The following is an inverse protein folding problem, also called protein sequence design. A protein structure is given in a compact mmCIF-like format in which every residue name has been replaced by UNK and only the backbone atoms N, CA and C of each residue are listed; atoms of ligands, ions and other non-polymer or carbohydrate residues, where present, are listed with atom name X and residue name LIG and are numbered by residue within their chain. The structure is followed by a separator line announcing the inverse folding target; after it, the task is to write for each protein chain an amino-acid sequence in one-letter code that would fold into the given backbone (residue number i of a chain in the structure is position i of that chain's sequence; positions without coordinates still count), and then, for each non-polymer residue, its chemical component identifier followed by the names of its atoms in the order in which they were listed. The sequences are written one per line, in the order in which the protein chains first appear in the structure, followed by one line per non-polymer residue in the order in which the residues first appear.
data_IF_512006424298
#
_entry.id   IF_512006424298
#
_cell.length_a   1.000
_cell.length_b   1.000
_cell.length_c   1.000
_cell.angle_alpha   90.00
_cell.angle_beta   90.00
_cell.angle_gamma   90.00
#
_symmetry.space_group_name_H-M   'P 1'
#
loop_
_entity.id
_entity.type
_entity.pdbx_description
1 polymer ?
#
# COMPACT_ATOMS: atom_id res chain seq x y z
N UNK A 1 -10.25 9.84 2.45
CA UNK A 1 -11.26 8.38 2.25
C UNK A 1 -10.05 7.59 1.87
N UNK A 2 -9.55 6.38 3.41
CA UNK A 2 -8.71 5.53 3.01
C UNK A 2 -9.37 4.32 2.54
N UNK A 3 -8.91 3.52 1.90
CA UNK A 3 -9.27 2.18 1.38
C UNK A 3 -9.34 0.58 2.29
N UNK A 4 -10.80 0.13 2.13
CA UNK A 4 -11.09 -0.67 3.11
C UNK A 4 -10.75 -1.95 2.37
N UNK A 5 -9.58 -2.81 2.86
CA UNK A 5 -9.20 -4.15 1.89
C UNK A 5 -7.86 -4.15 1.14
N UNK A 6 -7.12 -3.18 1.34
CA UNK A 6 -5.98 -2.95 1.03
C UNK A 6 -5.38 -2.80 -0.75
N UNK A 7 -6.94 -2.76 -1.60
CA UNK A 7 -6.81 -2.25 -3.04
C UNK A 7 -7.80 -1.81 -3.47
N UNK A 8 -8.29 -1.53 -4.62
CA UNK A 8 -9.34 -0.80 -5.73
C UNK A 8 -9.49 -1.93 -6.65
N UNK A 9 -10.50 -2.81 -6.79
CA UNK A 9 -10.70 -2.97 -8.42
C UNK A 9 -11.42 -2.37 -9.27
N UNK A 10 -10.63 -2.03 -10.40
CA UNK A 10 -11.19 -1.01 -11.35
C UNK A 10 -12.10 -1.95 -12.58
N UNK A 11 -13.17 -1.84 -12.15
CA UNK A 11 -14.31 -2.36 -13.31
C UNK A 11 -14.37 -0.88 -14.78
N UNK A 12 -13.86 -1.22 -15.79
CA UNK A 12 -14.32 -0.35 -17.12
C UNK A 12 -15.78 -0.29 -16.85
N UNK A 13 -16.46 0.49 -16.57
CA UNK A 13 -17.72 0.95 -16.84
C UNK A 13 -18.15 1.75 -17.98
N UNK A 14 -18.27 1.43 -19.20
CA UNK A 14 -18.15 2.14 -21.02
C UNK A 14 -18.30 3.57 -20.30
N UNK A 15 -17.67 4.53 -20.99
CA UNK A 15 -18.09 5.60 -20.77
C UNK A 15 -19.29 5.87 -21.55
N UNK A 16 -20.35 6.52 -20.42
CA UNK A 16 -21.47 6.86 -21.30
C UNK A 16 -22.90 6.17 -20.16
N UNK A 17 -22.96 7.01 -19.04
CA UNK A 17 -24.46 6.91 -17.94
C UNK A 17 -23.91 7.46 -16.74
N UNK A 18 -24.62 8.94 -16.76
CA UNK A 18 -24.97 9.46 -15.62
C UNK A 18 -24.21 8.99 -14.20
N UNK A 19 -23.53 10.46 -13.71
CA UNK A 19 -22.56 10.66 -12.27
C UNK A 19 -23.52 10.55 -11.22
N UNK A 20 -24.02 9.60 -10.27
CA UNK A 20 -25.10 9.86 -9.19
C UNK A 20 -24.68 10.63 -8.02
N UNK A 21 -25.47 11.35 -7.42
CA UNK A 21 -24.98 12.48 -6.64
C UNK A 21 -24.36 11.82 -5.28
N UNK A 22 -23.28 12.27 -4.96
CA UNK A 22 -22.93 12.37 -3.18
C UNK A 22 -23.31 13.31 -2.49
N UNK A 23 -24.52 12.79 -1.62
CA UNK A 23 -25.09 13.20 -0.52
C UNK A 23 -24.07 13.89 0.81
N UNK A 24 -23.85 14.99 0.68
CA UNK A 24 -22.78 16.11 2.22
C UNK A 24 -23.81 15.39 3.44
N UNK A 25 -23.30 15.52 4.33
CA UNK A 25 -23.47 16.27 5.97
C UNK A 25 -23.04 15.56 7.00
N UNK A 26 -22.40 16.26 7.85
CA UNK A 26 -22.25 15.69 9.30
C UNK A 26 -20.75 15.29 10.07
N UNK A 27 -20.35 16.19 11.21
CA UNK A 27 -19.12 16.34 11.51
C UNK A 27 -18.02 15.23 11.79
N UNK A 28 -16.90 15.88 11.63
CA UNK A 28 -15.33 14.61 11.72
C UNK A 28 -14.84 13.91 12.90
N UNK A 29 -15.96 13.96 13.72
CA UNK A 29 -15.40 12.97 14.76
C UNK A 29 -16.60 11.79 15.02
N UNK A 30 -17.34 11.01 13.98
CA UNK A 30 -17.60 10.04 14.24
C UNK A 30 -16.98 8.58 13.11
N UNK A 31 -16.04 9.75 12.50
CA UNK A 31 -15.18 8.62 11.39
C UNK A 31 -14.02 7.97 12.02
N UNK A 32 -13.46 8.23 13.24
CA UNK A 32 -12.32 7.82 13.42
C UNK A 32 -12.80 6.60 14.43
N UNK A 33 -14.13 6.71 15.26
CA UNK A 33 -13.99 5.08 15.87
C UNK A 33 -15.02 4.36 14.97
N UNK A 34 -15.36 4.30 13.71
CA UNK A 34 -16.01 3.70 13.34
C UNK A 34 -15.25 2.96 12.19
N UNK A 35 -13.95 3.96 12.02
CA UNK A 35 -12.50 3.37 11.04
C UNK A 35 -11.91 2.14 12.34
N UNK A 36 -11.88 2.60 13.53
CA UNK A 36 -11.22 1.68 14.37
C UNK A 36 -12.07 -0.09 14.54
N UNK A 37 -13.36 0.41 14.46
CA UNK A 37 -14.39 -0.85 14.95
C UNK A 37 -14.48 -1.34 13.79
N UNK A 38 -14.45 -1.09 12.52
CA UNK A 38 -14.43 -2.14 11.28
C UNK A 38 -12.83 -2.41 11.09
N UNK A 39 -11.47 -1.58 11.55
CA UNK A 39 -10.77 -2.59 11.15
C UNK A 39 -10.69 -3.47 12.64
N UNK A 40 -11.00 -3.81 13.37
CA UNK A 40 -11.10 -4.67 14.67
C UNK A 40 -11.82 -5.51 14.07
N UNK A 41 -13.02 -5.39 13.63
CA UNK A 41 -13.50 -6.60 12.85
C UNK A 41 -13.36 -7.57 11.83
N UNK A 42 -12.80 -7.01 10.80
CA UNK A 42 -11.89 -7.31 9.93
C UNK A 42 -10.38 -8.07 10.41
N UNK A 43 -9.79 -7.59 11.51
CA UNK A 43 -8.61 -8.12 11.90
C UNK A 43 -9.22 -9.11 12.90
N UNK A 44 -10.58 -9.00 13.77
CA UNK A 44 -10.45 -10.48 14.75
C UNK A 44 -10.80 -11.83 14.31
N UNK A 45 -10.69 -12.08 13.31
CA UNK A 45 -10.09 -13.80 12.35
C UNK A 45 -9.00 -13.54 12.13
N UNK A 46 -8.61 -12.63 11.79
CA UNK A 46 -7.09 -12.55 11.74
C UNK A 46 -5.83 -12.50 12.82
N UNK A 47 -6.58 -12.09 14.09
CA UNK A 47 -5.81 -12.03 15.26
C UNK A 47 -5.81 -13.17 15.92
N UNK A 48 -6.57 -14.42 15.91
CA UNK A 48 -6.46 -15.50 16.64
C UNK A 48 -6.49 -16.52 15.45
N UNK A 49 -6.22 -16.60 13.95
CA UNK A 49 -5.61 -17.10 13.00
C UNK A 49 -4.02 -17.20 12.91
N UNK A 50 -3.43 -18.20 12.94
CA UNK A 50 -2.09 -18.54 12.78
C UNK A 50 -2.42 -18.44 11.36
N UNK A 51 -1.28 -17.58 10.34
CA UNK A 51 -1.46 -18.01 8.53
C UNK A 51 -0.54 -19.35 8.66
N UNK A 52 -1.21 -19.69 7.23
CA UNK A 52 -0.52 -20.79 7.06
C UNK A 52 0.88 -21.38 7.12
N UNK A 53 2.05 -22.01 7.67
CA UNK A 53 3.09 -21.87 7.82
C UNK A 53 4.06 -21.75 6.65
N UNK A 54 3.37 -22.47 5.70
CA UNK A 54 3.88 -22.56 4.21
C UNK A 54 4.11 -20.87 3.18
N UNK A 55 2.48 -20.17 3.59
CA UNK A 55 2.85 -19.31 3.26
C UNK A 55 3.57 -18.07 3.07
N UNK A 56 3.20 -17.05 1.91
CA UNK A 56 4.40 -16.19 1.80
C UNK A 56 4.15 -14.73 2.67
N UNK A 57 2.69 -14.68 3.39
CA UNK A 57 2.60 -14.01 4.23
C UNK A 57 3.86 -14.45 5.76
N UNK A 58 2.91 -15.53 6.15
CA UNK A 58 4.17 -16.32 7.08
C UNK A 58 5.79 -15.98 7.16
N UNK A 59 6.30 -16.68 5.83
CA UNK A 59 7.68 -16.56 5.27
C UNK A 59 7.85 -15.38 5.55
N UNK A 60 6.85 -14.00 5.15
CA UNK A 60 7.67 -12.71 5.03
C UNK A 60 7.58 -12.20 6.75
N UNK A 61 6.46 -12.59 7.25
CA UNK A 61 6.76 -12.15 8.78
C UNK A 61 8.23 -13.21 9.63
N UNK A 62 8.53 -14.07 9.13
CA UNK A 62 9.75 -15.20 9.50
C UNK A 62 10.37 -14.65 9.45
N UNK A 63 10.88 -13.69 8.27
CA UNK A 63 12.12 -13.20 7.66
C UNK A 63 12.83 -12.01 7.96
N UNK A 64 11.91 -11.02 8.67
CA UNK A 64 11.60 -10.34 9.25
C UNK A 64 11.53 -9.87 10.41
N UNK A 65 11.61 -10.81 11.56
CA UNK A 65 11.14 -10.13 13.10
C UNK A 65 10.56 -8.71 13.10
N UNK A 66 9.57 -7.96 13.43
CA UNK A 66 9.93 -6.79 14.56
C UNK A 66 10.45 -6.77 15.65
N UNK A 67 10.89 -5.98 16.26
CA UNK A 67 11.49 -5.77 18.09
C UNK A 67 10.47 -5.49 18.56
N UNK A 68 9.57 -4.82 18.32
CA UNK A 68 8.14 -4.32 19.06
C UNK A 68 6.96 -5.57 19.32
N UNK A 69 6.47 -6.08 20.08
CA UNK A 69 5.40 -7.13 20.32
C UNK A 69 3.90 -6.94 19.15
N UNK A 70 3.98 -5.48 19.77
CA UNK A 70 2.68 -4.61 19.36
C UNK A 70 2.58 -4.03 18.22
N UNK A 71 4.11 -4.00 17.58
CA UNK A 71 4.28 -3.56 16.12
C UNK A 71 3.96 -5.04 15.38
N UNK A 72 5.08 -6.31 15.98
CA UNK A 72 4.51 -7.30 15.15
C UNK A 72 2.94 -7.90 15.46
N UNK A 73 2.27 -7.68 16.16
CA UNK A 73 0.68 -7.90 16.15
C UNK A 73 0.09 -7.22 15.22
N UNK A 74 0.41 -5.73 14.91
CA UNK A 74 -0.29 -4.94 13.66
C UNK A 74 0.42 -5.39 12.36
N UNK A 75 1.51 -5.52 12.13
CA UNK A 75 2.12 -6.11 10.99
C UNK A 75 1.80 -7.46 10.34
N UNK A 76 1.46 -8.55 11.59
CA UNK A 76 0.74 -9.70 11.49
C UNK A 76 -0.42 -9.13 10.83
N UNK A 77 -1.77 -8.78 11.07
CA UNK A 77 -2.87 -8.55 10.44
C UNK A 77 -2.64 -8.00 9.48
N UNK A 78 -2.02 -6.74 9.07
CA UNK A 78 -1.85 -6.02 7.60
C UNK A 78 -1.42 -7.01 6.87
N UNK A 79 -0.18 -7.52 7.35
CA UNK A 79 0.19 -8.98 5.97
C UNK A 79 -0.43 -9.61 5.63
N UNK A 80 -0.79 -10.48 6.46
CA UNK A 80 -2.01 -11.45 6.11
C UNK A 80 -3.13 -11.17 5.22
N UNK A 81 -3.78 -10.01 5.34
CA UNK A 81 -5.02 -9.30 4.59
C UNK A 81 -4.56 -8.63 3.63
N UNK A 82 -3.12 -8.15 3.47
CA UNK A 82 -2.92 -7.59 2.12
C UNK A 82 -2.18 -8.91 0.93
N UNK A 83 -2.18 -10.53 1.89
CA UNK A 83 -1.55 -11.26 1.12
C UNK A 83 -3.06 -12.52 0.73
N UNK A 84 -3.83 -12.12 1.51
CA UNK A 84 -5.07 -12.92 0.97
C UNK A 84 -6.09 -11.64 0.26
N UNK A 85 -5.89 -10.44 0.15
CA UNK A 85 -6.00 -10.03 -1.31
C UNK A 85 -5.91 -10.30 -2.22
N UNK A 86 -4.30 -9.70 -2.03
CA UNK A 86 -3.50 -10.21 -3.27
C UNK A 86 -3.92 -11.35 -4.33
N UNK A 87 -3.83 -12.71 -3.47
CA UNK A 87 -4.17 -14.20 -3.71
C UNK A 87 -5.73 -14.26 -4.40
N UNK A 88 -6.72 -13.33 -3.66
CA UNK A 88 -7.77 -13.28 -4.49
C UNK A 88 -8.22 -12.30 -5.86
N UNK A 89 -7.05 -11.25 -6.10
CA UNK A 89 -6.93 -10.23 -7.13
C UNK A 89 -6.51 -11.38 -8.52
N UNK A 90 -5.47 -11.86 -7.89
CA UNK A 90 -4.29 -12.99 -8.66
C UNK A 90 -5.40 -14.23 -9.47
N UNK A 91 -6.54 -14.51 -8.75
CA UNK A 91 -7.64 -15.53 -9.28
C UNK A 91 -8.66 -15.08 -9.51
N UNK A 92 -8.67 -13.56 -10.04
CA UNK A 92 -9.78 -12.74 -10.16
C UNK A 92 -9.57 -12.12 -11.47
N UNK A 93 -10.72 -12.21 -12.48
CA UNK A 93 -10.17 -11.21 -13.87
C UNK A 93 -10.39 -10.03 -13.54
N UNK A 94 -9.54 -8.90 -14.33
CA UNK A 94 -9.52 -7.26 -14.33
C UNK A 94 -8.48 -6.96 -13.48
N UNK A 95 -8.62 -5.96 -13.34
CA UNK A 95 -7.46 -4.63 -12.47
C UNK A 95 -7.77 -4.18 -11.63
N UNK A 96 -6.17 -4.63 -10.51
CA UNK A 96 -6.42 -4.50 -9.41
C UNK A 96 -4.64 -3.17 -9.16
N UNK A 97 -5.33 -2.08 -8.31
CA UNK A 97 -4.52 -1.26 -8.05
C UNK A 97 -3.81 -1.25 -6.38
N UNK A 98 -2.89 -1.56 -5.82
CA UNK A 98 -2.59 -1.58 -4.45
C UNK A 98 -2.27 -0.37 -3.87
N UNK A 99 -3.15 0.82 -3.03
CA UNK A 99 -2.60 1.56 -3.11
C UNK A 99 -1.64 1.79 -1.50
N UNK A 100 -1.44 0.19 -0.94
CA UNK A 100 -0.80 -0.22 0.24
C UNK A 100 -0.01 -1.49 0.03
N UNK A 101 1.01 -1.49 -1.19
CA UNK A 101 1.43 -2.47 -1.97
C UNK A 101 2.22 -3.49 -1.06
N UNK A 102 2.41 -4.75 -1.47
CA UNK A 102 3.59 -5.81 -0.29
C UNK A 102 4.70 -5.08 -0.39
N UNK A 103 5.28 -3.86 -0.91
CA UNK A 103 6.59 -2.77 -1.03
C UNK A 103 6.43 -2.77 0.24
N UNK A 104 5.43 -1.57 0.27
CA UNK A 104 5.23 -1.15 1.57
C UNK A 104 5.02 -1.68 2.98
N UNK A 105 4.72 -2.79 3.21
CA UNK A 105 4.43 -4.26 4.12
C UNK A 105 5.90 -4.24 4.83
N UNK A 106 6.87 -4.48 3.36
CA UNK A 106 8.13 -4.87 3.39
C UNK A 106 8.56 -3.25 3.88
N UNK A 107 8.43 -2.82 3.48
CA UNK A 107 9.29 -1.15 4.31
C UNK A 107 9.15 -1.39 5.48
N UNK A 108 7.72 -1.06 6.17
CA UNK A 108 7.60 -0.79 7.43
C UNK A 108 7.91 -2.56 8.42
N UNK A 109 8.49 -3.51 7.74
CA UNK A 109 9.02 -4.97 8.38
C UNK A 109 10.34 -4.32 8.20
N UNK A 110 10.94 -3.64 7.77
CA UNK A 110 12.66 -3.44 7.51
C UNK A 110 12.79 -2.14 8.48
N UNK A 111 11.96 -1.11 8.32
CA UNK A 111 11.91 -0.13 9.10
C UNK A 111 11.59 -0.83 11.17
N UNK A 112 10.80 -2.04 11.22
CA UNK A 112 10.46 -2.18 12.83
C UNK A 112 11.32 -3.35 13.33
N UNK A 113 12.24 -3.95 12.04
CA UNK A 113 13.05 -4.98 12.18
C UNK A 113 14.36 -5.17 13.64
N UNK A 114 14.70 -5.74 13.89
CA UNK A 114 15.86 -5.50 15.54
C UNK A 114 16.87 -5.47 14.79
N UNK A 115 17.36 -6.34 13.47
CA UNK A 115 18.56 -6.21 13.09
C UNK A 115 18.27 -5.66 11.25
N UNK A 116 18.01 -5.02 10.41
CA UNK A 116 17.93 -5.05 9.02
C UNK A 116 19.09 -5.22 8.19
N UNK A 117 18.88 -5.76 7.38
CA UNK A 117 20.21 -6.02 6.27
C UNK A 117 18.77 -6.18 4.98
N UNK A 118 20.02 -6.09 3.94
CA UNK A 118 19.42 -5.90 2.15
C UNK A 118 19.25 -7.29 1.85
N UNK A 119 20.12 -7.99 3.03
CA UNK A 119 20.03 -9.61 1.88
C UNK A 119 19.09 -10.19 2.49
N UNK A 120 18.21 -9.91 3.68
CA UNK A 120 16.92 -10.23 4.00
C UNK A 120 15.82 -9.77 3.10
N UNK A 121 16.18 -8.63 2.71
CA UNK A 121 15.05 -7.74 1.43
C UNK A 121 15.01 -8.65 0.39
N UNK A 122 16.35 -8.68 -0.45
CA UNK A 122 16.50 -9.30 -1.39
C UNK A 122 15.88 -11.23 -0.99
N UNK A 123 15.80 -11.85 -0.23
CA UNK A 123 15.83 -13.40 0.47
C UNK A 123 14.40 -12.91 0.12
N UNK A 124 13.39 -12.01 0.94
CA UNK A 124 11.82 -11.90 0.45
C UNK A 124 11.33 -11.44 -0.95
N UNK A 125 12.26 -10.69 -1.71
CA UNK A 125 11.26 -10.48 -2.83
C UNK A 125 11.72 -12.07 -3.58
N UNK A 126 12.44 -13.11 -3.28
CA UNK A 126 12.16 -14.33 -3.84
C UNK A 126 10.90 -15.14 -3.92
N UNK A 127 9.97 -14.68 -2.65
CA UNK A 127 8.95 -15.35 -2.57
C UNK A 127 7.61 -14.06 -2.38
N UNK A 128 7.79 -13.26 -2.50
CA UNK A 128 6.49 -12.33 -2.35
C UNK A 128 6.31 -12.32 -4.50
N UNK A 129 4.61 -11.53 -4.13
CA UNK A 129 4.01 -11.84 -5.30
C UNK A 129 4.77 -10.96 -6.43
N UNK A 130 4.81 -11.34 -7.44
CA UNK A 130 5.39 -9.96 -8.30
C UNK A 130 4.03 -8.94 -8.98
N UNK A 131 4.47 -7.80 -9.35
CA UNK A 131 3.45 -6.79 -9.59
C UNK A 131 3.41 -7.12 -11.16
N UNK A 132 2.54 -6.71 -11.75
CA UNK A 132 2.99 -6.42 -13.43
C UNK A 132 3.50 -5.11 -13.53
N UNK A 133 3.08 -3.89 -12.60
CA UNK A 133 3.36 -2.64 -12.44
C UNK A 133 3.89 -2.10 -11.19
N UNK A 134 5.15 -1.95 -10.84
CA UNK A 134 5.45 -1.08 -9.67
C UNK A 134 5.15 0.27 -9.70
N UNK A 135 4.55 0.82 -9.11
CA UNK A 135 4.84 2.50 -9.47
C UNK A 135 5.39 3.20 -7.97
N UNK A 136 6.08 3.86 -7.92
CA UNK A 136 7.08 4.77 -6.40
C UNK A 136 6.42 5.73 -7.06
N UNK A 137 5.87 6.79 -6.28
CA UNK A 137 5.76 7.92 -5.96
C UNK A 137 6.54 8.45 -5.38
N UNK A 138 7.38 9.56 -5.48
CA UNK A 138 8.19 10.25 -4.60
C UNK A 138 7.89 11.83 -4.35
N UNK A 139 8.56 12.15 -3.58
CA UNK A 139 8.70 13.65 -3.12
C UNK A 139 9.60 14.20 -2.47
N UNK A 140 10.22 15.78 -2.51
CA UNK A 140 11.36 15.91 -2.03
C UNK A 140 11.07 15.68 -0.07
N UNK A 141 12.18 15.59 0.19
CA UNK A 141 12.34 15.50 1.63
C UNK A 141 11.78 16.51 2.97
N UNK A 142 11.92 17.74 2.03
CA UNK A 142 11.40 18.64 2.48
C UNK A 142 9.57 18.59 2.82
N UNK A 143 9.05 18.34 1.59
CA UNK A 143 7.96 18.41 1.29
C UNK A 143 7.47 17.60 1.77
N UNK A 144 7.87 16.41 2.21
CA UNK A 144 7.17 14.78 2.57
C UNK A 144 7.25 15.01 4.32
N UNK A 145 8.32 15.63 5.23
CA UNK A 145 8.38 16.18 6.30
C UNK A 145 7.04 17.25 6.81
N UNK A 146 6.89 18.40 5.98
CA UNK A 146 5.68 19.22 6.05
C UNK A 146 4.41 18.04 6.37
N UNK A 147 4.19 17.72 4.98
CA UNK A 147 3.01 16.94 5.32
C UNK A 147 2.81 15.70 6.45
N UNK A 148 3.84 15.55 6.42
CA UNK A 148 3.77 13.93 7.66
C UNK A 148 3.66 14.92 8.94
N UNK A 149 4.27 16.32 9.08
CA UNK A 149 4.25 17.22 10.55
C UNK A 149 2.16 17.00 10.23
N UNK A 150 2.24 17.63 8.88
CA UNK A 150 0.97 18.44 9.13
C UNK A 150 -0.73 17.18 9.74
N UNK A 151 0.02 15.88 8.55
CA UNK A 151 -1.09 14.76 9.24
C UNK A 151 -1.10 13.98 10.66
N UNK A 152 0.46 14.42 11.24
CA UNK A 152 0.87 13.77 12.66
C UNK A 152 -0.29 14.80 13.29
N UNK A 153 -0.01 15.98 13.41
CA UNK A 153 -0.99 17.13 13.68
C UNK A 153 -2.34 17.10 14.16
N UNK A 154 -2.89 16.27 13.15
CA UNK A 154 -4.09 16.43 12.97
C UNK A 154 -4.56 14.71 13.41
N UNK A 155 -4.17 13.85 13.86
CA UNK A 155 -4.35 12.71 13.92
C UNK A 155 -4.65 12.19 15.63
N UNK A 156 -5.73 11.65 16.07
CA UNK A 156 -6.31 11.19 17.12
C UNK A 156 -5.22 10.68 18.10
N UNK A 157 -5.31 10.89 19.43
CA UNK A 157 -3.76 10.28 20.17
C UNK A 157 -3.77 8.77 20.18
N UNK A 158 -5.14 7.98 20.17
CA UNK A 158 -4.70 6.85 20.11
C UNK A 158 -3.97 6.27 18.60
N UNK A 159 -4.63 6.74 17.47
CA UNK A 159 -3.47 6.15 16.16
C UNK A 159 -2.70 6.56 16.08
N UNK A 160 -1.65 8.16 16.94
CA UNK A 160 -0.31 8.38 17.26
C UNK A 160 0.52 7.21 17.81
N UNK A 161 -0.46 6.27 18.73
CA UNK A 161 0.72 5.39 19.00
C UNK A 161 0.72 4.21 18.50
N UNK A 162 -0.02 3.74 17.39
CA UNK A 162 0.01 2.61 16.37
C UNK A 162 0.26 3.09 15.16
N UNK A 163 0.51 4.76 15.13
CA UNK A 163 0.97 5.11 13.79
C UNK A 163 2.45 5.39 13.47
N UNK A 164 3.48 5.73 12.54
CA UNK A 164 4.55 5.52 12.22
C UNK A 164 4.89 6.94 12.39
N UNK A 165 5.45 7.59 13.11
CA UNK A 165 5.58 8.98 13.67
C UNK A 165 6.69 9.93 12.86
N UNK A 166 6.75 11.07 12.38
CA UNK A 166 7.38 12.05 11.56
C UNK A 166 8.95 11.66 11.03
N UNK A 167 9.44 11.20 11.99
CA UNK A 167 11.07 10.86 11.98
C UNK A 167 11.15 9.19 11.30
N UNK A 168 10.15 8.19 11.99
CA UNK A 168 9.90 7.22 11.26
C UNK A 168 9.59 7.18 9.88
N UNK A 169 8.42 8.35 9.27
CA UNK A 169 7.88 7.87 8.04
C UNK A 169 8.75 8.76 7.38
N UNK A 170 9.58 9.30 7.49
CA UNK A 170 11.15 9.65 6.56
C UNK A 170 11.91 8.85 6.24
N UNK A 171 12.39 8.10 7.11
CA UNK A 171 13.12 6.91 6.97
C UNK A 171 12.35 6.01 6.64
N UNK A 172 11.11 5.30 6.45
CA UNK A 172 10.60 4.74 5.62
C UNK A 172 10.59 5.00 4.32
N UNK A 173 10.76 6.38 4.01
CA UNK A 173 10.34 6.90 2.14
C UNK A 173 12.05 6.63 1.90
N UNK A 174 12.67 6.74 2.72
CA UNK A 174 14.22 6.56 2.29
C UNK A 174 14.76 5.17 2.10
N UNK A 175 13.90 3.76 2.94
CA UNK A 175 14.29 2.57 2.77
C UNK A 175 12.65 2.27 1.62
N UNK A 176 12.10 2.80 1.23
CA UNK A 176 11.45 2.80 -0.15
C UNK A 176 12.07 3.13 -1.24
N UNK A 177 12.89 4.19 -1.29
CA UNK A 177 13.84 4.07 -2.49
C UNK A 177 14.95 3.23 -2.25
N UNK A 178 15.31 2.62 -1.86
CA UNK A 178 16.57 1.68 -1.56
C UNK A 178 16.08 0.35 -2.08
N UNK A 179 14.84 0.25 -1.69
CA UNK A 179 14.22 -1.48 -2.29
C UNK A 179 13.63 -0.87 -3.16
N UNK A 180 12.96 0.62 -3.63
CA UNK A 180 12.99 0.68 -5.05
C UNK A 180 13.75 0.07 -6.12
N UNK A 181 15.27 0.57 -5.90
CA UNK A 181 16.73 0.58 -6.30
C UNK A 181 16.72 -1.00 -6.46
N UNK A 182 16.60 -2.06 -5.60
CA UNK A 182 16.89 -3.34 -5.44
C UNK A 182 15.54 -4.02 -6.61
N UNK A 183 14.77 -3.39 -7.14
CA UNK A 183 13.43 -3.72 -7.42
C UNK A 183 13.74 -3.41 -8.99
N UNK A 184 14.19 -3.01 -9.38
CA UNK A 184 14.28 -2.35 -10.85
C UNK A 184 14.98 -3.20 -12.24
N UNK A 185 15.98 -4.21 -11.16
CA UNK A 185 16.16 -5.17 -11.91
C UNK A 185 15.48 -6.88 -12.35
N UNK A 186 14.03 -6.47 -11.39
CA UNK A 186 13.45 -7.55 -11.11
C UNK A 186 12.02 -7.42 -11.37
N UNK A 187 11.01 -6.08 -11.06
CA UNK A 187 9.85 -5.61 -11.35
C UNK A 187 9.73 -4.27 -12.44
N UNK A 188 9.11 -4.45 -13.54
CA UNK A 188 8.57 -3.04 -13.86
C UNK A 188 8.55 -1.99 -12.48
N UNK A 189 9.00 -1.02 -12.89
CA UNK A 189 9.27 0.13 -11.96
C UNK A 189 9.06 1.39 -12.69
N UNK A 190 7.73 1.96 -12.79
CA UNK A 190 7.51 3.56 -12.60
C UNK A 190 7.66 4.62 -11.73
N UNK A 191 9.01 5.56 -11.81
CA UNK A 191 8.71 6.20 -11.00
C UNK A 191 8.16 7.84 -10.83
N UNK A 192 7.23 8.23 -10.34
CA UNK A 192 6.69 9.40 -10.44
C UNK A 192 7.08 10.13 -9.26
N UNK A 193 6.87 11.76 -10.01
CA UNK A 193 7.28 12.94 -9.37
C UNK A 193 5.76 12.95 -9.09
N UNK A 194 5.75 13.06 -7.41
CA UNK A 194 4.17 13.34 -6.40
C UNK A 194 4.00 15.38 -6.66
N UNK A 195 5.04 15.96 -7.24
CA UNK A 195 5.00 17.53 -7.37
C UNK A 195 5.03 18.20 -8.58
N UNK A 196 4.69 17.32 -9.81
CA UNK A 196 4.27 17.78 -10.91
C UNK A 196 3.30 16.92 -11.25
N UNK A 197 2.39 18.47 -11.60
CA UNK A 197 0.85 17.85 -11.71
C UNK A 197 0.75 17.83 -13.03
N UNK A 198 1.77 18.36 -13.89
CA UNK A 198 1.69 17.81 -15.54
C UNK A 198 2.12 16.91 -16.12
N UNK A 199 2.34 15.76 -14.97
CA UNK A 199 2.80 14.63 -14.96
C UNK A 199 1.73 13.57 -15.30
N UNK A 200 0.33 13.45 -14.57
CA UNK A 200 -0.65 12.90 -14.03
C UNK A 200 -1.12 12.05 -15.45
N UNK A 201 -1.08 13.13 -16.21
CA UNK A 201 -1.78 12.17 -17.74
C UNK A 201 -1.08 11.59 -18.16
N UNK A 202 0.21 11.90 -18.47
CA UNK A 202 1.40 10.85 -18.87
C UNK A 202 1.45 9.79 -18.32
N UNK A 203 1.05 9.84 -16.94
CA UNK A 203 1.85 8.52 -16.03
C UNK A 203 0.60 7.70 -16.31
N UNK A 204 -0.67 8.60 -16.27
CA UNK A 204 -1.82 7.26 -16.81
C UNK A 204 -1.81 6.85 -17.93
N UNK A 205 -1.63 7.68 -19.09
CA UNK A 205 -1.60 6.84 -20.37
C UNK A 205 -0.21 6.03 -20.64
N UNK A 206 0.96 6.32 -19.85
CA UNK A 206 2.16 4.99 -19.52
C UNK A 206 1.53 3.82 -18.90
N UNK A 207 1.29 3.96 -17.80
CA UNK A 207 0.62 2.86 -16.76
C UNK A 207 -0.59 1.80 -18.31
N UNK A 208 -1.70 3.02 -18.71
CA UNK A 208 -2.55 1.99 -19.79
C UNK A 208 -1.73 1.41 -21.04
N UNK A 209 -0.48 1.96 -21.54
CA UNK A 209 0.36 1.55 -22.46
C UNK A 209 1.24 0.33 -21.83
N UNK A 210 1.21 0.37 -20.71
CA UNK A 210 2.06 -0.72 -19.98
C UNK A 210 1.29 -2.20 -20.26
N UNK A 211 0.19 -2.46 -20.06
CA UNK A 211 -0.61 -3.77 -19.65
C UNK A 211 -2.43 -3.25 -20.60
N UNK A 212 -3.12 -2.60 -20.83
CA UNK A 212 -4.16 -2.38 -21.15
C UNK A 212 -3.97 -2.96 -22.46
N UNK A 213 -4.80 -3.95 -23.52
CA UNK A 213 -4.60 -4.35 -24.82
C UNK A 213 -5.33 -2.75 -25.77
N UNK A 214 -4.65 -2.67 -27.23
CA UNK A 214 -4.87 -1.59 -27.69
C UNK A 214 -6.22 -1.24 -28.16
N UNK A 215 -7.23 -1.85 -27.67
CA UNK A 215 -8.97 -2.06 -28.20
C UNK A 215 -9.63 -0.46 -26.97
N UNK A 216 -8.48 -0.34 -26.10
CA UNK A 216 -8.96 0.63 -25.27
C UNK A 216 -9.22 2.16 -25.97
N UNK A 217 -8.08 1.84 -26.79
CA UNK A 217 -7.71 3.49 -27.26
C UNK A 217 -8.72 3.56 -28.62
N UNK A 218 -9.93 3.60 -28.94
CA UNK A 218 -10.52 4.19 -29.97
C UNK A 218 -11.61 4.74 -29.29
N UNK A 219 -11.75 6.25 -29.40
CA UNK A 219 -12.88 7.28 -29.51
C UNK A 219 -13.62 7.15 -30.26
N UNK A 220 -14.97 7.66 -30.85
CA UNK A 220 -15.60 7.45 -32.00
C UNK A 220 -15.22 8.57 -32.78
N UNK A 221 -14.98 8.35 -34.05
CA UNK A 221 -15.00 8.90 -35.53
C UNK A 221 -16.10 10.01 -35.09
#
# INVERSE_FOLDING_TARGET
MKTVNGYRRIDFVSFGSEVDSVEDEGPETRHGIQRLVHKLATASPVLFSTPPSEGAAARLLASIPPKSRIWALRLKIDVVLLFEAWNTAQASEGYFIFEEGIVQALCALVLLARNPSIDMVRNCMTFLPRPDLLIQVDAPGETLRHRLIERYARQPYLERLLEVGVVRGLKQADIAREIGQCLQDKWPLMRVDGLDPRNFEQVVARIVGHGLPATACVGPD
#
